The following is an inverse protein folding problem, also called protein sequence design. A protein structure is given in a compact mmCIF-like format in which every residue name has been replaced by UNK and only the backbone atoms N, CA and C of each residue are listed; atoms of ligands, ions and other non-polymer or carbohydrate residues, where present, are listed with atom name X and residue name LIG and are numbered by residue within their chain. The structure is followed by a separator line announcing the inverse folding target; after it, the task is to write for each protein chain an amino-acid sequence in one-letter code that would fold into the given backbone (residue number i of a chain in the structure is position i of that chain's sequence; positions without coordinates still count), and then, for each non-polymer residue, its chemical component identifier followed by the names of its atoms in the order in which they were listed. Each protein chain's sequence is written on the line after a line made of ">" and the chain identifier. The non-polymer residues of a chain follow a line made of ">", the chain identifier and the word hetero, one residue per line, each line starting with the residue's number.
data_IF_530462571159
#
_entry.id   IF_530462571159
#
_cell.length_a   1.000
_cell.length_b   1.000
_cell.length_c   1.000
_cell.angle_alpha   90.00
_cell.angle_beta   90.00
_cell.angle_gamma   90.00
#
_symmetry.space_group_name_H-M   'P 1'
#
loop_
_entity.id
_entity.type
_entity.pdbx_description
1 polymer ?
#
# COMPACT_ATOMS: atom_id res chain seq x y z
N UNK A 1 -3.18 -25.97 8.80
CA UNK A 1 -3.16 -24.58 10.04
C UNK A 1 -2.15 -23.76 9.38
N UNK A 2 -2.49 -22.50 9.12
CA UNK A 2 -1.77 -21.00 9.04
C UNK A 2 -1.17 -21.01 10.21
N UNK A 3 0.46 -20.16 10.05
CA UNK A 3 1.08 -19.65 10.90
C UNK A 3 0.35 -18.24 11.62
N UNK A 4 0.41 -18.38 12.55
CA UNK A 4 -0.28 -17.29 13.75
C UNK A 4 0.94 -15.94 13.89
N UNK A 5 1.86 -16.26 13.13
CA UNK A 5 2.75 -14.90 13.27
C UNK A 5 3.71 -14.72 12.32
N UNK A 6 3.40 -14.00 11.25
CA UNK A 6 4.17 -13.66 9.92
C UNK A 6 5.43 -12.98 10.47
N UNK A 7 6.82 -13.04 10.09
CA UNK A 7 7.84 -12.51 10.00
C UNK A 7 7.76 -11.20 9.31
N UNK A 8 8.31 -10.06 9.73
CA UNK A 8 8.02 -8.60 9.31
C UNK A 8 8.99 -8.50 7.85
N UNK A 9 10.01 -9.26 7.78
CA UNK A 9 11.21 -9.18 6.80
C UNK A 9 10.35 -9.53 5.66
N UNK A 10 9.69 -10.46 5.72
CA UNK A 10 9.06 -11.13 4.36
C UNK A 10 8.68 -10.26 3.63
N UNK A 11 8.96 -8.96 3.57
CA UNK A 11 8.50 -8.15 2.15
C UNK A 11 9.58 -7.17 2.11
N UNK A 12 10.75 -7.05 0.78
CA UNK A 12 11.60 -5.95 0.41
C UNK A 12 10.54 -5.04 -0.36
N UNK A 13 10.26 -3.71 -0.02
CA UNK A 13 9.39 -2.78 -0.71
C UNK A 13 10.23 -2.12 -1.59
N UNK A 14 10.16 -1.94 -3.02
CA UNK A 14 10.57 -1.27 -4.22
C UNK A 14 9.73 -0.01 -3.99
N UNK A 15 9.92 1.34 -4.11
CA UNK A 15 9.41 2.44 -4.08
C UNK A 15 8.99 2.86 -5.37
N UNK A 16 8.05 3.39 -6.42
CA UNK A 16 8.24 4.12 -7.17
C UNK A 16 7.13 5.26 -7.48
N UNK A 17 7.27 6.31 -8.23
CA UNK A 17 6.74 7.16 -8.36
C UNK A 17 6.34 7.16 -9.66
N UNK A 18 4.75 7.87 -9.79
CA UNK A 18 4.27 8.23 -11.51
C UNK A 18 3.80 9.46 -11.73
N UNK A 19 4.17 10.05 -12.81
CA UNK A 19 3.47 11.86 -12.52
C UNK A 19 2.53 11.77 -13.85
N UNK A 20 1.82 10.92 -14.13
CA UNK A 20 0.56 11.42 -14.85
C UNK A 20 -0.45 12.21 -14.11
N UNK A 21 -0.73 13.92 -14.70
CA UNK A 21 -1.40 14.22 -14.01
C UNK A 21 -2.76 14.04 -13.40
N UNK A 22 -3.08 13.91 -12.47
CA UNK A 22 -4.52 13.68 -12.18
C UNK A 22 -4.75 13.91 -9.85
N UNK A 23 -5.97 14.22 -9.65
CA UNK A 23 -5.82 14.46 -8.43
C UNK A 23 -5.31 13.79 -7.30
N UNK A 24 -5.15 12.32 -7.77
CA UNK A 24 -4.61 11.24 -6.97
C UNK A 24 -2.90 11.22 -6.74
N UNK A 25 -2.18 12.41 -7.54
CA UNK A 25 -1.04 12.26 -7.88
C UNK A 25 -0.81 13.88 -6.79
N UNK A 26 -1.39 14.62 -6.10
CA UNK A 26 -1.63 15.17 -5.10
C UNK A 26 -1.35 15.61 -3.96
N UNK A 27 -0.88 16.40 -3.03
CA UNK A 27 -1.04 15.86 -1.54
C UNK A 27 -2.06 16.60 -0.75
N UNK A 28 -2.56 16.23 0.23
CA UNK A 28 -3.22 17.16 1.03
C UNK A 28 -2.64 18.20 2.07
N UNK A 29 -3.19 19.21 1.78
CA UNK A 29 -3.13 21.03 2.51
C UNK A 29 -3.67 21.26 3.48
N UNK A 30 -3.63 22.04 4.85
CA UNK A 30 -4.85 22.96 5.16
C UNK A 30 -4.70 24.08 4.46
N UNK A 31 -6.04 24.50 3.88
CA UNK A 31 -6.11 26.19 3.31
C UNK A 31 -6.57 26.74 5.08
N UNK A 32 -5.97 27.98 4.94
CA UNK A 32 -6.00 29.36 5.81
C UNK A 32 -6.77 30.53 5.22
N UNK A 33 -7.45 29.79 4.12
CA UNK A 33 -7.76 31.22 3.72
C UNK A 33 -9.45 31.88 4.75
N UNK A 34 -8.93 32.99 5.44
CA UNK A 34 -10.19 33.73 6.08
C UNK A 34 -11.75 33.16 5.80
N UNK A 35 -11.57 33.27 7.15
CA UNK A 35 -13.29 33.51 7.65
C UNK A 35 -14.28 31.88 7.82
N UNK A 36 -14.12 31.54 6.98
CA UNK A 36 -15.09 29.93 6.63
C UNK A 36 -14.43 28.55 7.26
N UNK A 37 -13.35 28.53 8.46
CA UNK A 37 -12.23 28.04 8.95
C UNK A 37 -11.68 27.04 8.50
N UNK A 38 -10.95 26.21 9.10
CA UNK A 38 -9.44 25.05 8.62
C UNK A 38 -10.35 24.00 7.26
N UNK A 39 -10.30 24.43 6.09
CA UNK A 39 -10.64 23.37 5.39
C UNK A 39 -9.43 22.26 4.59
N UNK A 40 -9.53 21.20 4.29
CA UNK A 40 -8.43 19.96 3.83
C UNK A 40 -8.67 19.99 2.52
N UNK A 41 -7.68 20.97 1.89
CA UNK A 41 -7.63 20.99 0.24
C UNK A 41 -6.51 20.17 -0.89
N UNK A 42 -6.86 19.54 -1.62
CA UNK A 42 -5.92 18.81 -2.31
C UNK A 42 -4.45 19.63 -3.01
N UNK A 43 -3.70 19.91 -2.95
CA UNK A 43 -2.60 20.63 -3.73
C UNK A 43 -1.78 19.37 -4.93
N UNK A 44 -2.36 19.22 -6.03
CA UNK A 44 -2.25 18.87 -7.52
C UNK A 44 -0.88 19.39 -7.82
N UNK A 45 0.45 18.84 -6.78
CA UNK A 45 1.96 19.56 -7.21
C UNK A 45 2.74 18.21 -8.32
N UNK A 46 1.42 16.96 -8.57
CA UNK A 46 2.47 16.36 -9.55
C UNK A 46 3.55 15.28 -9.19
N UNK A 47 3.72 15.05 -7.99
CA UNK A 47 4.80 14.57 -6.91
C UNK A 47 4.42 12.99 -7.27
N UNK A 48 3.44 12.52 -7.57
CA UNK A 48 2.65 11.15 -8.34
C UNK A 48 2.06 10.35 -6.88
N UNK A 49 2.09 9.24 -7.42
CA UNK A 49 0.91 8.37 -7.04
C UNK A 49 2.06 7.45 -6.37
N UNK A 50 2.12 6.91 -5.03
CA UNK A 50 2.93 6.49 -3.88
C UNK A 50 2.95 4.48 -4.73
N UNK A 51 4.30 3.77 -4.92
CA UNK A 51 4.11 2.51 -5.78
C UNK A 51 4.74 1.61 -4.69
N UNK A 52 4.34 0.51 -4.23
CA UNK A 52 5.05 0.18 -3.06
C UNK A 52 4.78 -1.29 -4.21
N UNK A 53 5.52 -2.12 -4.65
CA UNK A 53 6.32 -3.28 -4.89
C UNK A 53 6.58 -4.31 -4.04
N UNK A 54 6.37 -5.27 -3.51
CA UNK A 54 6.94 -6.12 -2.38
C UNK A 54 7.11 -7.66 -2.98
N UNK A 55 8.28 -7.93 -3.15
CA UNK A 55 8.62 -9.85 -2.75
C UNK A 55 7.90 -10.09 -1.72
N UNK A 56 6.86 -11.24 -1.53
CA UNK A 56 6.71 -12.24 -0.20
C UNK A 56 7.32 -13.60 -0.58
N UNK A 57 7.90 -13.65 0.54
CA UNK A 57 8.77 -15.16 0.94
C UNK A 57 7.56 -16.18 1.05
N UNK A 58 5.98 -15.95 0.66
CA UNK A 58 5.50 -16.60 1.47
C UNK A 58 4.59 -17.19 -0.04
N UNK A 59 3.92 -18.63 -0.04
CA UNK A 59 2.77 -19.15 -1.11
C UNK A 59 1.44 -18.49 -0.77
N UNK A 60 0.96 -17.99 -2.02
CA UNK A 60 -0.62 -17.42 -2.59
C UNK A 60 -1.21 -18.20 -1.25
N UNK A 61 -1.12 -19.91 -1.37
CA UNK A 61 -1.96 -20.49 -0.84
C UNK A 61 -2.15 -20.68 0.40
N UNK A 62 -1.23 -20.09 1.34
CA UNK A 62 -1.40 -20.12 2.58
C UNK A 62 -2.19 -18.59 3.45
N UNK A 63 -2.79 -18.14 1.93
CA UNK A 63 -3.97 -17.08 2.73
C UNK A 63 -5.19 -17.50 2.42
N UNK A 64 -5.25 -18.78 2.26
CA UNK A 64 -6.19 -19.15 0.90
C UNK A 64 -7.11 -18.68 0.00
N UNK A 65 -8.13 -19.39 -0.44
CA UNK A 65 -8.93 -19.44 -1.33
C UNK A 65 -9.38 -17.81 -2.08
N UNK A 66 -9.76 -17.36 -0.91
CA UNK A 66 -10.14 -15.69 -0.79
C UNK A 66 -9.21 -14.77 -0.05
N UNK A 67 -8.48 -14.05 -1.08
CA UNK A 67 -7.71 -12.68 -0.15
C UNK A 67 -8.52 -11.19 -0.15
N UNK A 68 -9.63 -11.41 0.66
CA UNK A 68 -10.47 -10.24 0.94
C UNK A 68 -10.23 -10.23 2.42
N UNK A 69 -10.45 -8.49 2.67
CA UNK A 69 -10.28 -8.52 4.15
C UNK A 69 -11.79 -9.00 4.95
N UNK A 70 -11.73 -9.68 6.31
CA UNK A 70 -10.26 -9.76 6.90
C UNK A 70 -9.77 -11.18 6.67
N UNK A 71 -8.13 -11.20 6.32
CA UNK A 71 -7.55 -12.51 6.21
C UNK A 71 -6.43 -12.19 6.80
N UNK A 72 -5.81 -13.67 7.58
CA UNK A 72 -4.69 -13.48 8.50
C UNK A 72 -3.72 -13.37 7.61
N UNK A 73 -2.80 -12.16 8.71
CA UNK A 73 -1.60 -12.06 7.90
C UNK A 73 -1.79 -10.18 7.43
N UNK A 74 -2.99 -9.76 7.23
CA UNK A 74 -2.96 -8.35 6.48
C UNK A 74 -2.19 -7.21 7.31
N UNK A 75 -2.08 -7.18 8.19
CA UNK A 75 -1.45 -6.23 9.12
C UNK A 75 -0.01 -6.13 8.85
N UNK A 76 0.78 -7.53 8.75
CA UNK A 76 2.22 -7.72 8.48
C UNK A 76 2.81 -7.83 6.83
N UNK A 77 1.31 -7.52 6.12
CA UNK A 77 1.69 -7.30 4.73
C UNK A 77 1.63 -6.53 4.23
N UNK A 78 1.04 -5.17 4.84
CA UNK A 78 0.92 -3.83 4.98
C UNK A 78 2.17 -3.09 4.54
N UNK A 79 2.64 -2.34 4.35
CA UNK A 79 3.80 -1.50 4.43
C UNK A 79 3.37 0.08 4.73
N UNK A 80 3.73 0.63 6.10
CA UNK A 80 3.80 1.34 6.65
C UNK A 80 4.74 2.47 5.86
N UNK A 81 4.78 3.40 5.18
CA UNK A 81 5.11 4.82 4.15
C UNK A 81 5.79 5.93 5.36
N UNK A 82 7.21 5.80 5.54
CA UNK A 82 7.34 6.84 6.39
C UNK A 82 6.28 8.60 5.73
N UNK A 83 5.59 8.91 6.74
CA UNK A 83 5.34 10.13 6.31
C UNK A 83 3.56 10.30 5.47
N UNK A 84 3.22 9.01 5.59
CA UNK A 84 2.27 8.47 4.92
C UNK A 84 0.67 8.15 6.09
N UNK A 85 1.26 8.32 7.62
CA UNK A 85 0.77 8.12 8.47
C UNK A 85 -0.52 9.67 8.61
N UNK A 86 -0.35 10.45 8.00
CA UNK A 86 -1.01 11.83 8.22
C UNK A 86 -1.89 11.69 7.67
N UNK A 87 -2.98 13.19 7.91
CA UNK A 87 -3.77 13.90 7.31
C UNK A 87 -3.34 14.72 6.48
N UNK A 88 -2.35 15.65 6.66
CA UNK A 88 -1.22 16.87 6.00
C UNK A 88 -0.14 16.31 5.31
N UNK A 89 -0.09 17.06 4.73
CA UNK A 89 1.31 16.74 3.65
C UNK A 89 1.77 15.03 3.54
N UNK A 90 0.45 14.50 3.20
CA UNK A 90 0.44 12.94 2.87
C UNK A 90 -0.04 12.89 1.10
N UNK A 91 0.79 12.03 0.83
CA UNK A 91 0.11 11.15 -0.31
C UNK A 91 -1.43 11.07 -0.51
N UNK A 92 -2.30 11.25 -1.70
CA UNK A 92 -4.00 10.63 -1.59
C UNK A 92 -3.93 9.31 -1.64
N UNK A 93 -2.89 8.34 -2.72
CA UNK A 93 -3.51 6.93 -3.08
C UNK A 93 -2.20 6.51 -2.27
N UNK A 94 -1.88 5.06 -2.00
CA UNK A 94 -0.77 4.18 -1.68
C UNK A 94 -1.69 3.09 -2.58
N UNK A 95 -0.43 2.27 -3.11
CA UNK A 95 -0.99 1.03 -4.22
C UNK A 95 0.13 0.42 -3.45
N UNK A 96 -0.16 -1.12 -2.96
CA UNK A 96 0.80 -1.96 -2.74
C UNK A 96 0.82 -2.96 -3.84
N UNK A 97 1.72 -4.04 -4.30
CA UNK A 97 1.09 -5.01 -5.04
C UNK A 97 2.28 -6.03 -4.78
N UNK A 98 1.69 -7.01 -4.21
CA UNK A 98 2.74 -8.59 -4.10
C UNK A 98 2.68 -9.45 -4.78
N UNK A 99 3.74 -9.60 -5.11
CA UNK A 99 4.33 -10.86 -6.21
C UNK A 99 4.60 -11.69 -5.24
N UNK A 100 3.56 -12.75 -5.45
CA UNK A 100 3.78 -14.50 -5.02
C UNK A 100 4.62 -15.42 -6.21
N UNK A 101 5.41 -15.99 -6.00
CA UNK A 101 6.20 -16.92 -6.55
C UNK A 101 4.70 -18.28 -6.36
N UNK A 102 4.85 -18.72 -7.80
CA UNK A 102 4.03 -19.74 -7.51
C UNK A 102 4.94 -21.05 -7.81
N UNK A 103 5.57 -21.62 -6.47
CA UNK A 103 6.30 -22.93 -6.63
C UNK A 103 5.67 -24.55 -5.99
N UNK A 104 5.38 -24.43 -7.12
CA UNK A 104 4.24 -26.03 -8.05
C UNK A 104 3.29 -25.70 -8.61
N UNK A 105 3.12 -25.69 -9.92
CA UNK A 105 2.19 -26.88 -10.75
C UNK A 105 2.82 -27.82 -10.36
N UNK A 106 2.47 -28.76 -9.52
CA UNK A 106 2.36 -30.39 -9.01
C UNK A 106 1.36 -30.92 -10.29
N UNK A 107 2.30 -31.28 -11.50
CA UNK A 107 1.86 -32.38 -12.14
C UNK A 107 2.54 -33.25 -11.59
N UNK A 108 1.01 -34.32 -12.05
CA UNK A 108 1.27 -35.62 -11.92
C UNK A 108 1.14 -36.44 -10.39
N UNK A 109 -0.27 -36.75 -9.73
CA UNK A 109 -1.14 -38.00 -9.39
C UNK A 109 -2.56 -37.76 -9.08
#
# INVERSE_FOLDING_TARGET
>A
MAPSHYPKDLITPRFGNTTRCIPQAGRTRIQMREMAGRKLVVECTGEGVLFIEADADVRLQQFGDAIHPPFPGLEELLYDVPGSDGVVNCPLLLIQVYIFYLADVSSEQ
#
